data_IF_240903068454
#
_entry.id   IF_240903068454
#
_cell.length_a   1.000
_cell.length_b   1.000
_cell.length_c   1.000
_cell.angle_alpha   90.00
_cell.angle_beta   90.00
_cell.angle_gamma   90.00
#
_symmetry.space_group_name_H-M   'P 1'
#
loop_
_entity.id
_entity.type
_entity.pdbx_description
1 polymer ?
#
# COMPACT_ATOMS: atom_id res chain seq x y z
N UNK A 1 -48.72 -25.57 -28.53
CA UNK A 1 -47.32 -25.50 -29.02
C UNK A 1 -46.58 -26.90 -27.64
N UNK A 2 -46.34 -27.73 -28.71
CA UNK A 2 -45.82 -29.06 -28.25
C UNK A 2 -44.39 -28.68 -27.25
N UNK A 3 -44.26 -28.92 -26.80
CA UNK A 3 -42.79 -28.37 -25.81
C UNK A 3 -42.09 -30.32 -26.53
N UNK A 4 -40.89 -30.40 -27.21
CA UNK A 4 -40.13 -31.35 -27.48
C UNK A 4 -39.96 -32.23 -26.08
N UNK A 5 -40.55 -33.66 -26.29
CA UNK A 5 -39.81 -34.41 -25.30
C UNK A 5 -39.30 -35.24 -25.41
N UNK A 6 -37.93 -35.34 -24.90
CA UNK A 6 -36.82 -36.20 -25.09
C UNK A 6 -37.50 -37.76 -24.98
N UNK A 7 -37.16 -38.44 -25.98
CA UNK A 7 -37.79 -39.96 -25.68
C UNK A 7 -37.08 -40.87 -25.01
N UNK A 8 -35.81 -40.70 -24.64
CA UNK A 8 -35.42 -41.82 -23.22
C UNK A 8 -35.18 -41.16 -22.16
N UNK A 9 -35.01 -41.93 -21.08
CA UNK A 9 -35.08 -41.93 -19.86
C UNK A 9 -33.03 -41.38 -19.67
N UNK A 10 -32.61 -41.44 -20.19
CA UNK A 10 -31.21 -41.04 -20.17
C UNK A 10 -30.53 -39.62 -20.76
N UNK A 11 -31.55 -39.55 -21.63
CA UNK A 11 -31.55 -37.95 -22.27
C UNK A 11 -32.68 -37.38 -21.64
N UNK A 12 -33.66 -37.28 -20.77
CA UNK A 12 -34.13 -36.63 -19.96
C UNK A 12 -33.81 -36.64 -18.60
N UNK A 13 -32.62 -37.48 -18.36
CA UNK A 13 -31.46 -36.81 -17.01
C UNK A 13 -30.31 -36.20 -17.55
N UNK A 14 -29.59 -36.40 -18.92
CA UNK A 14 -28.50 -36.23 -19.05
C UNK A 14 -28.55 -34.23 -19.74
N UNK A 15 -29.81 -33.96 -20.33
CA UNK A 15 -30.16 -32.65 -21.38
C UNK A 15 -29.94 -31.48 -20.28
N UNK A 16 -30.77 -31.90 -19.06
CA UNK A 16 -30.97 -30.53 -18.58
C UNK A 16 -29.36 -30.18 -17.69
N UNK A 17 -28.67 -31.53 -17.18
CA UNK A 17 -27.04 -31.03 -16.15
C UNK A 17 -26.27 -30.45 -17.33
N UNK A 18 -26.20 -31.37 -18.71
CA UNK A 18 -25.43 -30.49 -19.58
C UNK A 18 -25.76 -28.75 -19.85
N UNK A 19 -27.29 -28.77 -20.43
CA UNK A 19 -27.57 -27.43 -20.49
C UNK A 19 -27.15 -26.69 -19.70
N UNK A 20 -27.21 -27.08 -17.83
CA UNK A 20 -26.59 -25.76 -17.08
C UNK A 20 -25.22 -25.96 -17.07
N UNK A 21 -24.68 -26.97 -17.61
CA UNK A 21 -23.44 -26.80 -17.55
C UNK A 21 -23.01 -26.11 -18.74
N UNK A 22 -23.03 -26.02 -19.88
CA UNK A 22 -22.95 -24.78 -21.09
C UNK A 22 -23.70 -24.08 -20.42
N UNK A 23 -24.87 -23.28 -19.97
CA UNK A 23 -25.17 -22.24 -19.48
C UNK A 23 -24.18 -21.36 -18.41
N UNK A 24 -23.47 -22.67 -17.73
CA UNK A 24 -22.70 -21.74 -16.81
C UNK A 24 -20.73 -21.03 -17.05
N UNK A 25 -21.08 -22.55 -18.06
CA UNK A 25 -19.28 -22.07 -18.58
C UNK A 25 -19.20 -20.59 -19.39
N UNK A 26 -20.54 -20.66 -20.45
CA UNK A 26 -20.81 -19.68 -21.04
C UNK A 26 -20.68 -18.55 -20.49
N UNK A 27 -21.73 -18.38 -19.27
CA UNK A 27 -21.79 -17.42 -18.23
C UNK A 27 -20.55 -16.50 -17.96
N UNK A 28 -19.31 -17.42 -17.45
CA UNK A 28 -18.44 -17.39 -16.80
C UNK A 28 -17.36 -16.66 -17.85
N UNK A 29 -17.44 -17.53 -19.15
CA UNK A 29 -16.61 -16.81 -19.86
C UNK A 29 -17.34 -15.45 -20.32
N UNK A 30 -18.30 -15.30 -20.42
CA UNK A 30 -18.93 -13.90 -20.67
C UNK A 30 -18.22 -12.91 -19.13
N UNK A 31 -18.64 -12.88 -18.33
CA UNK A 31 -17.87 -12.51 -17.03
C UNK A 31 -16.14 -12.50 -17.47
N UNK A 32 -15.24 -13.47 -17.47
CA UNK A 32 -14.09 -13.22 -17.53
C UNK A 32 -13.77 -12.40 -18.70
N UNK A 33 -14.79 -12.08 -19.54
CA UNK A 33 -14.16 -11.39 -21.11
C UNK A 33 -14.73 -9.79 -20.44
N UNK A 34 -15.88 -9.74 -19.90
CA UNK A 34 -15.72 -8.55 -19.11
C UNK A 34 -14.82 -8.06 -18.42
N UNK A 35 -14.24 -8.56 -17.15
CA UNK A 35 -13.45 -8.59 -16.42
C UNK A 35 -11.80 -8.27 -17.34
N UNK A 36 -11.74 -9.02 -18.50
CA UNK A 36 -10.31 -8.48 -19.11
C UNK A 36 -10.49 -7.22 -19.77
N UNK A 37 -11.38 -6.69 -20.13
CA UNK A 37 -12.00 -5.43 -20.33
C UNK A 37 -11.90 -4.46 -19.61
N UNK A 38 -12.37 -4.63 -18.37
CA UNK A 38 -12.42 -3.57 -17.35
C UNK A 38 -11.20 -3.93 -16.40
N UNK A 39 -10.16 -4.69 -16.55
CA UNK A 39 -8.85 -4.81 -15.97
C UNK A 39 -8.25 -4.19 -17.19
N UNK A 40 -7.95 -4.06 -18.47
CA UNK A 40 -7.24 -3.69 -19.30
C UNK A 40 -7.60 -2.33 -19.48
N UNK A 41 -8.26 -1.37 -18.59
CA UNK A 41 -9.11 -0.06 -18.81
C UNK A 41 -8.67 0.45 -17.28
N UNK A 42 -8.44 -0.59 -16.81
CA UNK A 42 -8.34 -0.13 -14.68
C UNK A 42 -6.35 -0.66 -14.79
N UNK A 43 -5.95 0.99 -15.53
CA UNK A 43 -4.56 1.23 -15.08
C UNK A 43 -5.04 1.40 -13.39
N UNK A 44 -3.81 0.51 -12.53
CA UNK A 44 -4.18 0.88 -11.32
C UNK A 44 -3.83 2.05 -10.69
N UNK A 45 -5.10 3.02 -11.13
CA UNK A 45 -4.31 4.23 -10.24
C UNK A 45 -4.22 4.40 -9.29
N UNK A 46 -3.08 4.14 -8.73
CA UNK A 46 -2.79 4.80 -7.04
C UNK A 46 -3.53 5.86 -6.50
N UNK A 47 -3.94 6.43 -7.13
CA UNK A 47 -4.74 7.58 -6.80
C UNK A 47 -5.51 7.32 -5.19
N UNK A 48 -4.49 8.31 -4.81
CA UNK A 48 -4.60 8.22 -3.26
C UNK A 48 -5.69 9.11 -2.67
N UNK A 49 -6.88 8.83 -2.15
CA UNK A 49 -8.07 9.26 -2.32
C UNK A 49 -7.44 10.40 -0.84
N UNK A 50 -7.33 9.91 0.10
CA UNK A 50 -6.49 10.97 1.03
C UNK A 50 -4.97 11.07 1.30
N UNK A 51 -4.56 12.01 0.00
CA UNK A 51 -2.98 12.08 -0.01
C UNK A 51 -2.44 13.02 1.18
N UNK A 52 -3.30 12.85 2.27
CA UNK A 52 -2.79 13.07 3.86
C UNK A 52 -3.49 11.93 4.49
N UNK A 53 -2.33 11.78 6.02
CA UNK A 53 -2.23 10.74 6.30
C UNK A 53 -2.26 11.33 7.77
N UNK A 54 -3.34 10.86 8.60
CA UNK A 54 -3.40 10.74 10.07
C UNK A 54 -2.56 9.95 10.67
N UNK A 55 -1.53 10.21 11.43
CA UNK A 55 -0.50 9.64 12.16
C UNK A 55 -1.14 9.45 13.56
N UNK A 56 -1.45 10.51 14.67
CA UNK A 56 -2.18 10.26 15.54
C UNK A 56 -2.21 11.84 16.17
N UNK A 57 -2.40 11.68 17.29
CA UNK A 57 -2.08 12.88 18.31
C UNK A 57 -0.47 12.95 18.69
N UNK A 58 -0.24 14.45 18.45
CA UNK A 58 1.30 14.52 18.31
C UNK A 58 2.10 14.44 19.57
N UNK A 59 1.69 14.82 20.86
CA UNK A 59 2.19 14.51 21.62
C UNK A 59 1.92 13.11 22.19
N UNK A 60 1.54 12.21 21.69
CA UNK A 60 1.47 10.75 22.13
C UNK A 60 2.69 10.59 21.21
N UNK A 61 2.65 10.84 19.77
CA UNK A 61 3.38 10.46 18.70
C UNK A 61 4.99 10.71 19.26
N UNK A 62 5.23 11.97 19.50
CA UNK A 62 6.14 12.80 19.90
C UNK A 62 7.16 11.94 21.16
N UNK A 63 6.17 11.42 22.60
CA UNK A 63 6.54 10.27 23.27
C UNK A 63 6.71 8.77 22.97
N UNK A 64 5.47 8.54 22.32
CA UNK A 64 6.33 7.13 22.12
C UNK A 64 7.46 7.35 20.93
N UNK A 65 7.97 8.17 20.06
CA UNK A 65 9.40 8.11 19.39
C UNK A 65 10.33 8.70 20.43
N UNK A 66 10.47 9.00 21.20
CA UNK A 66 10.95 9.56 22.57
C UNK A 66 11.79 8.19 23.29
N UNK A 67 10.73 7.31 23.32
CA UNK A 67 11.31 6.33 23.94
C UNK A 67 10.87 4.84 23.20
N UNK A 68 10.38 4.59 22.00
CA UNK A 68 10.36 3.35 21.13
C UNK A 68 11.34 3.68 20.34
N UNK A 69 12.31 4.99 19.50
CA UNK A 69 12.31 5.46 18.27
C UNK A 69 11.74 5.56 17.22
N UNK A 70 12.26 5.88 16.06
CA UNK A 70 11.27 6.66 15.23
C UNK A 70 10.35 5.80 14.50
N UNK A 71 8.87 6.02 14.39
CA UNK A 71 8.41 5.44 13.62
C UNK A 71 8.34 4.99 12.29
N UNK A 72 8.65 3.77 11.78
CA UNK A 72 8.58 3.03 10.34
C UNK A 72 7.06 3.07 9.98
N UNK A 73 6.80 3.53 8.95
CA UNK A 73 5.31 3.32 8.89
C UNK A 73 5.50 2.37 7.08
N UNK A 74 5.42 1.66 7.01
CA UNK A 74 5.83 0.42 5.87
C UNK A 74 4.71 0.66 5.08
N UNK A 75 4.88 0.83 4.09
CA UNK A 75 3.59 0.46 2.55
C UNK A 75 2.82 1.76 2.20
N UNK A 76 3.05 2.83 3.09
CA UNK A 76 2.11 3.43 2.76
C UNK A 76 1.44 4.07 1.17
N UNK A 77 0.29 3.25 0.97
CA UNK A 77 -0.22 3.00 0.00
C UNK A 77 0.62 2.72 -1.36
N UNK A 78 1.24 2.25 -1.40
CA UNK A 78 1.69 1.31 -3.07
C UNK A 78 1.65 0.03 -2.71
N UNK A 79 1.13 -0.68 -3.89
CA UNK A 79 1.48 -2.06 -3.57
C UNK A 79 2.88 -2.85 -4.07
N UNK A 80 4.06 -1.72 -4.37
CA UNK A 80 5.08 -1.99 -4.68
C UNK A 80 6.05 -1.78 -3.46
N UNK A 81 5.64 -1.33 -2.18
CA UNK A 81 6.82 -1.23 -1.02
C UNK A 81 7.58 -0.20 -1.25
N UNK A 82 7.97 0.58 -2.09
CA UNK A 82 8.26 2.20 -2.80
C UNK A 82 8.36 3.01 -1.53
N UNK A 83 7.11 3.26 -1.10
CA UNK A 83 6.66 4.06 -0.23
C UNK A 83 7.13 3.88 1.15
N UNK A 84 7.49 3.05 1.96
CA UNK A 84 8.23 2.72 3.17
C UNK A 84 8.35 4.38 3.94
N UNK A 85 8.08 4.89 4.94
CA UNK A 85 8.26 6.18 5.45
C UNK A 85 8.90 6.28 6.86
N UNK A 86 9.71 6.68 7.30
CA UNK A 86 10.02 6.88 8.31
C UNK A 86 9.66 8.32 9.04
N UNK A 87 9.10 8.04 10.18
CA UNK A 87 9.03 9.80 11.11
C UNK A 87 9.70 9.70 12.23
N UNK A 88 10.46 10.88 12.66
CA UNK A 88 11.31 11.11 13.66
C UNK A 88 11.13 12.33 14.33
N UNK A 89 11.02 12.31 15.47
CA UNK A 89 10.51 13.76 16.13
C UNK A 89 12.17 13.91 17.37
N UNK A 90 12.61 15.08 16.91
CA UNK A 90 14.00 15.61 17.94
C UNK A 90 13.07 16.55 18.82
N UNK A 91 13.72 16.89 20.08
CA UNK A 91 13.01 17.73 20.98
C UNK A 91 12.43 17.73 21.83
N UNK A 92 11.95 18.56 22.72
CA UNK A 92 11.34 18.43 23.53
C UNK A 92 9.99 19.24 23.30
N UNK A 93 9.68 19.89 22.68
CA UNK A 93 8.42 20.64 22.16
C UNK A 93 7.47 19.40 21.14
N UNK A 94 6.57 19.13 21.53
CA UNK A 94 5.91 18.06 20.54
C UNK A 94 5.60 18.27 19.54
N UNK A 95 5.36 19.96 19.77
CA UNK A 95 4.70 20.36 18.38
C UNK A 95 5.81 20.71 17.09
N UNK A 96 7.34 20.93 17.41
CA UNK A 96 8.45 21.36 16.44
C UNK A 96 9.61 19.98 16.30
N UNK A 97 10.50 19.82 15.29
CA UNK A 97 11.15 18.85 14.95
C UNK A 97 10.74 17.84 14.88
N UNK A 98 9.98 18.05 13.89
CA UNK A 98 9.56 16.26 12.99
C UNK A 98 10.40 16.70 11.68
N UNK A 99 10.95 15.47 11.63
CA UNK A 99 11.37 14.92 10.24
C UNK A 99 10.96 13.46 9.79
N UNK A 100 10.75 13.46 8.35
CA UNK A 100 10.42 12.35 7.60
C UNK A 100 11.61 11.56 6.60
N UNK A 101 12.13 10.72 6.48
CA UNK A 101 12.49 10.07 5.46
C UNK A 101 12.28 8.90 5.09
N UNK A 102 12.66 8.03 3.69
CA UNK A 102 12.49 7.12 3.07
C UNK A 102 12.81 5.94 4.16
N UNK A 103 12.20 4.77 3.71
CA UNK A 103 12.61 3.62 5.08
C UNK A 103 13.63 2.91 3.78
N UNK A 104 14.66 3.59 3.23
CA UNK A 104 15.85 2.99 2.78
C UNK A 104 17.06 3.98 2.80
N UNK A 105 17.95 3.05 2.75
CA UNK A 105 19.53 4.37 2.96
C UNK A 105 19.30 4.99 1.77
N UNK A 106 20.27 6.45 2.21
CA UNK A 106 20.79 7.10 1.24
C UNK A 106 21.37 6.82 0.17
N UNK A 107 22.11 5.94 -0.01
CA UNK A 107 23.19 4.99 -0.62
C UNK A 107 22.56 3.90 -1.68
N UNK A 108 21.37 3.78 -1.27
CA UNK A 108 20.58 2.39 -2.20
C UNK A 108 19.22 3.25 -2.45
N UNK A 109 18.71 1.80 -3.81
CA UNK A 109 17.58 2.48 -3.69
C UNK A 109 16.36 2.14 -2.43
N UNK A 110 15.01 2.03 -3.14
CA UNK A 110 13.58 2.21 -2.74
C UNK A 110 13.56 0.10 -2.32
N UNK A 111 14.33 -0.65 -3.18
CA UNK A 111 14.45 -2.21 -3.26
C UNK A 111 14.98 -2.56 -1.82
N UNK A 112 15.96 -1.62 -1.08
CA UNK A 112 16.61 -2.01 0.25
C UNK A 112 15.93 -1.18 1.30
N UNK A 113 14.98 -2.09 1.50
CA UNK A 113 13.66 -1.34 3.03
C UNK A 113 14.88 -1.67 4.29
N UNK A 114 14.45 -0.68 4.91
CA UNK A 114 15.31 -0.81 6.22
C UNK A 114 14.02 -1.62 7.19
N UNK A 115 14.74 -2.14 8.22
CA UNK A 115 13.94 -2.78 9.83
C UNK A 115 14.19 -1.52 10.74
N UNK A 116 13.60 -1.49 11.64
CA UNK A 116 13.37 -0.33 12.89
C UNK A 116 14.42 -1.24 14.29
N UNK A 117 14.89 -1.13 14.71
CA UNK A 117 15.64 -1.46 15.64
C UNK A 117 14.72 -1.01 16.81
N UNK A 118 13.88 -1.66 17.66
CA UNK A 118 12.64 -1.18 18.47
C UNK A 118 13.56 -0.79 19.60
N UNK A 119 13.47 0.67 20.12
CA UNK A 119 14.01 0.80 21.34
C UNK A 119 15.12 1.69 21.10
N UNK A 120 15.55 1.90 20.00
CA UNK A 120 16.94 2.95 19.08
C UNK A 120 16.46 3.60 18.18
N UNK A 121 17.46 4.73 18.19
CA UNK A 121 16.78 5.47 16.50
C UNK A 121 17.97 4.88 15.38
N UNK A 122 18.03 3.80 15.17
CA UNK A 122 18.66 3.10 14.41
C UNK A 122 17.86 1.99 13.81
N UNK A 123 18.50 1.53 12.41
CA UNK A 123 17.88 0.65 11.61
C UNK A 123 18.97 -0.10 10.84
N UNK A 124 18.20 -1.67 10.72
CA UNK A 124 19.18 -2.85 10.08
C UNK A 124 18.71 -2.77 8.44
N UNK A 125 19.60 -2.55 7.54
CA UNK A 125 18.97 -2.33 6.29
C UNK A 125 19.10 -3.85 5.61
N UNK A 126 19.07 -4.18 4.01
CA UNK A 126 18.79 -5.20 3.62
C UNK A 126 20.25 -6.03 3.16
N UNK A 127 21.56 -5.31 3.45
CA UNK A 127 22.88 -5.79 3.97
C UNK A 127 23.04 -5.98 4.80
N UNK A 128 22.47 -6.13 6.05
CA UNK A 128 22.68 -5.93 7.60
C UNK A 128 23.36 -4.95 8.20
N UNK A 129 23.53 -4.04 7.49
CA UNK A 129 24.35 -2.82 8.34
C UNK A 129 23.32 -2.09 9.01
N UNK A 130 24.19 -1.74 10.35
CA UNK A 130 23.25 -0.39 11.49
C UNK A 130 23.35 0.65 10.93
N UNK A 131 22.39 1.43 10.49
CA UNK A 131 22.53 2.96 9.84
C UNK A 131 21.21 3.60 10.81
N UNK A 132 21.90 4.88 10.56
CA UNK A 132 21.26 5.75 11.46
C UNK A 132 20.03 6.62 10.99
N UNK A 133 18.84 6.91 11.91
CA UNK A 133 17.80 7.95 11.17
C UNK A 133 18.25 8.71 10.01
N UNK A 134 19.42 9.59 10.68
CA UNK A 134 20.12 10.52 9.83
C UNK A 134 20.64 10.35 8.45
N UNK A 135 20.73 8.76 8.22
CA UNK A 135 21.81 8.36 7.22
C UNK A 135 20.49 7.66 6.11
N UNK A 136 18.85 7.48 6.26
CA UNK A 136 18.30 7.25 5.50
C UNK A 136 18.09 8.34 4.47
N UNK A 137 17.33 7.91 3.27
CA UNK A 137 17.05 9.07 2.11
C UNK A 137 16.44 9.89 2.78
N UNK A 138 16.72 11.21 2.16
CA UNK A 138 15.64 12.31 2.49
C UNK A 138 14.76 12.55 1.78
N UNK A 139 13.11 12.73 2.19
CA UNK A 139 12.05 13.22 1.78
C UNK A 139 11.82 14.30 0.48
N UNK A 140 11.69 14.01 -0.79
CA UNK A 140 11.44 15.00 -1.46
C UNK A 140 9.63 15.57 -1.61
N UNK A 141 9.09 14.32 -0.92
CA UNK A 141 7.71 14.35 -1.46
C UNK A 141 6.92 13.89 -0.05
N UNK A 142 7.63 13.75 0.62
CA UNK A 142 6.98 13.69 1.94
C UNK A 142 7.26 14.54 3.26
N UNK A 143 6.05 15.20 4.01
CA UNK A 143 6.18 16.32 4.76
C UNK A 143 5.26 15.81 5.86
N UNK A 144 5.46 16.14 7.43
CA UNK A 144 5.07 16.06 8.72
C UNK A 144 4.34 17.37 8.74
N UNK A 145 2.97 17.33 9.15
CA UNK A 145 2.20 18.27 9.49
C UNK A 145 1.82 18.19 10.25
N UNK A 146 1.95 18.88 11.35
CA UNK A 146 1.28 19.31 13.07
C UNK A 146 0.21 20.36 12.70
N UNK A 147 -0.84 19.61 12.86
CA UNK A 147 -2.14 21.05 12.47
C UNK A 147 -2.81 21.26 14.07
N UNK A 148 -2.61 22.27 14.44
CA UNK A 148 -3.55 22.63 15.50
C UNK A 148 -2.46 22.77 17.01
N UNK A 149 -1.11 22.15 16.71
CA UNK A 149 -0.72 21.25 17.67
C UNK A 149 -1.17 20.23 18.47
N UNK A 150 -2.06 19.91 17.78
CA UNK A 150 -3.32 18.51 18.38
C UNK A 150 -3.00 17.64 17.76
N UNK A 151 -3.16 16.79 16.38
CA UNK A 151 -2.47 15.93 15.13
C UNK A 151 -1.85 16.23 14.28
N UNK A 152 -0.72 14.87 14.29
CA UNK A 152 0.22 14.57 13.29
C UNK A 152 -0.51 14.19 12.18
N UNK A 153 -0.09 14.71 11.04
CA UNK A 153 -0.04 14.42 9.64
C UNK A 153 1.06 14.03 8.76
N UNK A 154 0.93 13.17 7.59
CA UNK A 154 2.18 12.98 6.75
C UNK A 154 1.46 13.19 5.68
N UNK A 155 1.87 14.47 4.92
CA UNK A 155 1.39 14.45 3.48
C UNK A 155 2.43 13.85 2.21
N UNK A 156 1.80 13.04 1.55
CA UNK A 156 1.80 12.32 0.72
C UNK A 156 1.59 12.98 -1.00
N UNK A 157 1.09 14.33 -1.04
CA UNK A 157 1.13 14.72 -1.96
C UNK A 157 1.73 14.66 -3.08
N UNK A 158 3.23 14.86 -2.48
CA UNK A 158 4.28 15.08 -3.57
C UNK A 158 4.49 13.81 -4.59
N UNK A 159 3.91 12.78 -3.51
CA UNK A 159 4.18 11.47 -4.13
C UNK A 159 3.34 11.12 -5.54
N UNK A 160 4.01 11.32 -6.71
CA UNK A 160 3.58 11.47 -8.02
C UNK A 160 3.58 9.67 -8.06
N UNK A 161 2.64 8.92 -8.85
CA UNK A 161 2.80 7.56 -9.35
C UNK A 161 3.72 7.33 -10.02
N UNK A 162 4.97 6.93 -9.73
CA UNK A 162 6.04 6.54 -10.62
C UNK A 162 5.32 5.57 -11.54
N UNK A 163 4.69 5.74 -12.90
CA UNK A 163 4.65 5.13 -13.56
C UNK A 163 5.11 3.77 -14.12
N UNK A 164 4.81 2.92 -13.51
CA UNK A 164 5.76 1.08 -13.45
C UNK A 164 5.68 1.03 -15.05
N UNK A 165 6.49 1.41 -15.80
CA UNK A 165 6.33 1.05 -16.85
C UNK A 165 7.18 -0.85 -17.43
N UNK A 166 6.29 -1.41 -17.06
CA UNK A 166 7.05 -2.42 -16.85
C UNK A 166 7.13 -3.24 -18.39
N UNK A 167 8.51 -3.48 -19.26
CA UNK A 167 8.34 -4.08 -20.43
C UNK A 167 7.95 -5.12 -20.88
#
# INVERSE_FOLDING_TARGET
MESPRLRSPLARAVVPVFGGIAFFALFFLGLWGVATVINNRAEPTSAIGNKVFEVGKVEAMAKSIAKDGPLLLPDLKSPDGVRSVVLDHTGNDPATGWQAYYGYPADRDATCLVTHTRGSRTFTDCEGRTIAVTELKAPNEVRPIVENRKTLYIDLRGLTASNSTLP
#
